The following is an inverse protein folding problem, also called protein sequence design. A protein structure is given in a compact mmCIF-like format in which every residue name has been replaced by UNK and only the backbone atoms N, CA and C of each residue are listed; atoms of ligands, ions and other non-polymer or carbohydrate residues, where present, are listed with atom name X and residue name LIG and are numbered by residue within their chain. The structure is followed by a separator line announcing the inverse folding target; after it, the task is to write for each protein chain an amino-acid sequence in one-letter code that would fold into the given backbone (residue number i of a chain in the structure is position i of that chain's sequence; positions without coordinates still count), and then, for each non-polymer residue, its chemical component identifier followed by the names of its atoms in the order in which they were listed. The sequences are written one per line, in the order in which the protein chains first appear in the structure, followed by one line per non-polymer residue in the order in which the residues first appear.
data_IF_535292712725
#
_entry.id   IF_535292712725
#
_cell.length_a   1.000
_cell.length_b   1.000
_cell.length_c   1.000
_cell.angle_alpha   90.00
_cell.angle_beta   90.00
_cell.angle_gamma   90.00
#
_symmetry.space_group_name_H-M   'P 1'
#
loop_
_entity.id
_entity.type
_entity.pdbx_description
1 polymer ?
#
# COMPACT_ATOMS: atom_id res chain seq x y z
N UNK A 1 -4.75 4.72 20.08
CA UNK A 1 -4.34 4.52 18.56
C UNK A 1 -4.02 2.77 18.06
N UNK A 2 -5.07 2.31 17.32
CA UNK A 2 -4.69 1.08 17.02
C UNK A 2 -3.44 1.03 16.05
N UNK A 3 -3.14 0.23 16.89
CA UNK A 3 -1.12 -0.56 16.23
C UNK A 3 -1.50 -1.02 14.81
N UNK A 4 -3.20 -1.82 14.56
CA UNK A 4 -2.72 -2.60 14.03
C UNK A 4 -3.18 -2.32 11.84
N UNK A 5 -2.86 -0.38 12.02
CA UNK A 5 -2.30 0.36 10.70
C UNK A 5 -0.95 0.52 10.53
N UNK A 6 0.12 -0.11 11.62
CA UNK A 6 1.15 0.05 11.22
C UNK A 6 1.94 -0.94 10.82
N UNK A 7 2.86 -0.87 9.64
CA UNK A 7 3.31 -2.23 8.64
C UNK A 7 4.69 -1.64 8.77
N UNK A 8 5.25 -2.78 9.08
CA UNK A 8 7.30 -2.47 9.16
C UNK A 8 7.65 -3.22 8.09
N UNK A 9 8.32 -2.70 7.11
CA UNK A 9 9.15 -2.89 6.08
C UNK A 9 10.48 -3.79 6.30
N UNK A 10 11.61 -4.29 4.97
CA UNK A 10 12.41 -5.02 5.42
C UNK A 10 13.52 -3.82 5.52
N UNK A 11 13.25 -2.80 5.41
CA UNK A 11 14.04 -1.18 5.21
C UNK A 11 13.93 -1.02 6.64
N UNK A 12 13.23 -1.50 7.52
CA UNK A 12 13.32 -0.90 8.96
C UNK A 12 12.53 0.40 9.21
N UNK A 13 12.08 1.13 8.18
CA UNK A 13 10.89 1.94 8.09
C UNK A 13 9.80 1.58 8.70
N UNK A 14 9.12 2.59 9.10
CA UNK A 14 7.48 2.71 9.36
C UNK A 14 6.47 2.81 8.50
N UNK A 15 5.56 1.97 8.38
CA UNK A 15 4.77 3.09 7.04
C UNK A 15 2.91 2.41 8.08
N UNK A 16 2.36 3.57 7.45
CA UNK A 16 0.72 3.47 8.11
C UNK A 16 -0.01 2.42 6.46
N UNK A 17 -0.88 2.13 6.93
CA UNK A 17 -2.01 1.39 5.89
C UNK A 17 -2.84 2.50 6.10
N UNK A 18 -3.22 2.99 4.39
CA UNK A 18 -4.29 3.72 4.22
C UNK A 18 -5.59 3.06 3.69
N UNK A 19 -5.53 2.09 2.61
CA UNK A 19 -6.20 1.76 2.38
C UNK A 19 -5.74 -0.07 1.82
N UNK A 20 -6.96 -0.71 1.73
CA UNK A 20 -6.66 -1.91 1.22
C UNK A 20 -7.86 -1.92 -0.03
N UNK A 21 -7.20 -2.58 -1.18
CA UNK A 21 -8.51 -3.20 -2.48
C UNK A 21 -7.80 -4.70 -3.00
N UNK A 22 -9.38 -5.21 -3.15
CA UNK A 22 -9.11 -6.18 -4.26
C UNK A 22 -9.09 -5.64 -5.90
N UNK A 23 -8.30 -6.18 -6.27
CA UNK A 23 -7.85 -6.15 -7.78
C UNK A 23 -7.98 -7.39 -8.71
N UNK A 24 -8.46 -8.09 -9.31
CA UNK A 24 -7.79 -8.93 -10.41
C UNK A 24 -7.59 -10.51 -9.53
N UNK A 25 -8.69 -10.63 -8.78
CA UNK A 25 -8.28 -11.43 -7.42
C UNK A 25 -7.05 -11.12 -6.69
N UNK A 26 -6.32 -10.25 -6.31
CA UNK A 26 -4.96 -9.82 -5.55
C UNK A 26 -5.70 -9.07 -4.66
N UNK A 27 -4.99 -8.85 -3.81
CA UNK A 27 -5.10 -7.48 -2.31
C UNK A 27 -4.05 -6.72 -2.73
N UNK A 28 -4.30 -5.29 -2.83
CA UNK A 28 -3.29 -4.47 -2.57
C UNK A 28 -3.50 -3.68 -1.66
N UNK A 29 -2.02 -2.91 -1.12
CA UNK A 29 -2.34 -1.84 -0.02
C UNK A 29 -1.50 -0.49 -0.71
N UNK A 30 -2.72 0.25 -0.08
CA UNK A 30 -1.57 1.85 -0.22
C UNK A 30 -1.14 2.19 1.42
N UNK A 31 0.12 2.44 1.25
CA UNK A 31 1.22 2.65 2.21
C UNK A 31 1.56 4.25 2.24
N UNK A 32 1.69 4.60 3.39
CA UNK A 32 2.46 5.92 3.31
C UNK A 32 3.14 6.13 4.58
N UNK A 33 4.84 6.43 4.48
CA UNK A 33 5.88 6.37 5.16
C UNK A 33 5.20 7.44 6.36
N UNK A 34 5.79 6.85 7.27
CA UNK A 34 5.05 7.70 9.00
C UNK A 34 5.86 8.78 9.30
N UNK A 35 7.30 9.06 8.94
CA UNK A 35 8.41 9.84 9.40
C UNK A 35 8.05 11.29 8.22
N UNK A 36 7.36 10.70 6.63
CA UNK A 36 7.53 11.48 5.89
C UNK A 36 6.07 11.05 4.28
N UNK A 37 4.86 11.61 5.65
CA UNK A 37 3.82 11.65 4.51
C UNK A 37 3.41 12.05 2.84
N UNK A 38 4.86 12.34 2.43
CA UNK A 38 5.00 12.91 1.13
C UNK A 38 5.16 11.39 -0.15
N UNK A 39 5.71 10.74 1.03
CA UNK A 39 6.02 9.20 0.79
C UNK A 39 5.32 8.14 0.77
N UNK A 40 5.08 7.34 -0.60
CA UNK A 40 3.89 6.07 -0.17
C UNK A 40 4.66 5.20 -1.56
N UNK A 41 4.18 4.17 -1.16
CA UNK A 41 3.76 3.05 -2.17
C UNK A 41 2.46 2.24 -2.19
N UNK A 42 2.38 1.30 -3.39
CA UNK A 42 1.67 0.57 -3.74
C UNK A 42 2.17 -0.47 -3.83
N UNK A 43 2.01 -1.33 -3.22
CA UNK A 43 1.87 -2.97 -3.52
C UNK A 43 1.01 -4.02 -3.36
N UNK A 44 1.44 -4.97 -3.68
CA UNK A 44 0.61 -6.19 -3.63
C UNK A 44 0.84 -7.10 -1.93
N UNK A 45 0.00 -7.47 -1.29
CA UNK A 45 0.16 -8.54 -0.31
C UNK A 45 -0.30 -10.21 -0.46
N UNK A 46 1.01 -10.61 -0.23
CA UNK A 46 1.14 -11.40 -0.58
C UNK A 46 1.22 -12.53 0.29
N UNK A 47 0.83 -13.55 1.25
CA UNK A 47 0.84 -14.47 1.90
C UNK A 47 1.73 -12.96 3.40
N UNK A 48 0.89 -12.20 3.54
CA UNK A 48 1.03 -11.04 4.77
C UNK A 48 3.42 -10.52 4.26
N UNK A 49 3.52 -10.85 2.66
CA UNK A 49 4.26 -10.36 2.22
C UNK A 49 3.97 -8.72 1.76
N UNK A 50 4.52 -7.89 1.94
CA UNK A 50 4.41 -6.71 0.80
C UNK A 50 4.96 -6.52 -0.45
N UNK A 51 4.63 -6.59 -1.79
CA UNK A 51 5.73 -6.17 -2.87
C UNK A 51 5.27 -5.17 -3.45
N UNK A 52 6.28 -4.39 -3.73
CA UNK A 52 5.86 -2.61 -4.13
C UNK A 52 5.78 -3.01 -5.53
N UNK A 53 5.02 -2.05 -6.16
CA UNK A 53 4.24 -2.42 -7.71
C UNK A 53 5.04 -0.93 -7.97
N UNK A 54 6.13 -1.66 -9.17
CA UNK A 54 6.91 0.04 -9.63
C UNK A 54 6.24 0.03 -11.00
N UNK A 55 5.62 -1.20 -11.95
CA UNK A 55 5.20 -0.81 -13.04
C UNK A 55 3.50 0.20 -13.21
N UNK A 56 4.03 1.29 -14.38
CA UNK A 56 3.50 2.57 -14.14
C UNK A 56 2.01 2.17 -14.81
N UNK A 57 1.89 1.01 -15.99
CA UNK A 57 0.57 0.98 -15.90
C UNK A 57 -0.51 0.39 -14.66
N UNK A 58 -0.23 -0.92 -14.55
CA UNK A 58 -0.90 -1.58 -13.43
C UNK A 58 -0.91 -0.08 -11.83
N UNK A 59 -0.38 0.57 -11.28
CA UNK A 59 0.05 1.65 -10.65
C UNK A 59 -0.98 2.95 -10.93
N UNK A 60 -1.15 3.34 -12.51
CA UNK A 60 -2.15 3.77 -12.77
C UNK A 60 -4.01 3.50 -12.82
N UNK A 61 -4.04 1.93 -12.71
CA UNK A 61 -5.08 1.57 -12.97
C UNK A 61 -5.36 1.10 -10.69
N UNK A 62 -4.40 0.58 -10.41
CA UNK A 62 -4.77 0.99 -8.45
C UNK A 62 -4.76 2.20 -8.23
N UNK A 63 -4.57 3.46 -8.42
CA UNK A 63 -4.56 4.61 -8.11
C UNK A 63 -6.12 5.03 -8.21
N UNK A 64 -6.47 4.33 -9.82
CA UNK A 64 -7.99 4.83 -10.18
C UNK A 64 -9.08 3.67 -9.18
N UNK A 65 -8.73 2.71 -8.89
CA UNK A 65 -9.41 1.93 -7.48
C UNK A 65 -9.24 2.79 -6.40
N UNK A 66 -8.23 3.31 -6.07
CA UNK A 66 -7.90 3.78 -4.29
C UNK A 66 -9.00 4.97 -4.05
N UNK A 67 -8.72 5.65 -5.40
CA UNK A 67 -9.19 7.21 -5.42
C UNK A 67 -11.31 7.01 -5.25
N UNK A 68 -11.67 5.71 -5.52
CA UNK A 68 -13.30 5.42 -5.61
C UNK A 68 -13.21 5.30 -4.64
N UNK A 69 -12.65 4.65 -3.78
CA UNK A 69 -13.31 3.98 -2.01
C UNK A 69 -13.31 5.57 -1.07
N UNK A 70 -12.72 6.70 -1.45
CA UNK A 70 -13.06 7.89 -0.32
C UNK A 70 -13.99 9.01 -1.04
#
# INVERSE_FOLDING_TARGET
MNKEYIVTLDNNKQYALISTIEYENKKYAYLTEMDDSTKYMIGEVVNDEFIEIVEPELLGKLMTHFAKNW
#
